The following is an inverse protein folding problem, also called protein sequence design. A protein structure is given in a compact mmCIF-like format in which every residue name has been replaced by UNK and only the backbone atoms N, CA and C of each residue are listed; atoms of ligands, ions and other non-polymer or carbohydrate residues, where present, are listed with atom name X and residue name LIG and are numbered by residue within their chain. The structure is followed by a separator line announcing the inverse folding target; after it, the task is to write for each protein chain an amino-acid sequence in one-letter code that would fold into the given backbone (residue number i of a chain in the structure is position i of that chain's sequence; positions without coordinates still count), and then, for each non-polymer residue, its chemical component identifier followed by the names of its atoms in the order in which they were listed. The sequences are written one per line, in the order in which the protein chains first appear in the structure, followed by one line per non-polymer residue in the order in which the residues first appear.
data_IF_954188512758
#
_entry.id   IF_954188512758
#
_cell.length_a   1.000
_cell.length_b   1.000
_cell.length_c   1.000
_cell.angle_alpha   90.00
_cell.angle_beta   90.00
_cell.angle_gamma   90.00
#
_symmetry.space_group_name_H-M   'P 1'
#
loop_
_entity.id
_entity.type
_entity.pdbx_description
1 polymer ?
#
# COMPACT_ATOMS: atom_id res chain seq x y z
N UNK A 1 44.04 1.75 -6.51
CA UNK A 1 42.47 1.01 -6.64
C UNK A 1 41.87 2.23 -5.37
N UNK A 2 40.96 2.41 -6.08
CA UNK A 2 40.37 3.64 -5.87
C UNK A 2 39.11 2.79 -4.85
N UNK A 3 39.71 3.25 -3.00
CA UNK A 3 39.06 2.52 -2.08
C UNK A 3 37.58 3.88 -2.25
N UNK A 4 36.75 3.36 -1.61
CA UNK A 4 35.52 3.99 -1.60
C UNK A 4 35.19 3.66 -0.23
N UNK A 5 35.33 4.93 0.08
CA UNK A 5 35.16 5.40 1.62
C UNK A 5 33.82 5.67 1.65
N UNK A 6 32.64 4.69 2.60
CA UNK A 6 32.19 5.42 2.84
C UNK A 6 31.05 6.39 4.17
N UNK A 7 30.66 7.35 3.45
CA UNK A 7 30.10 8.85 3.96
C UNK A 7 29.19 8.43 5.44
N UNK A 8 29.11 7.12 5.45
CA UNK A 8 28.34 6.63 6.56
C UNK A 8 29.27 6.67 7.54
N UNK A 9 29.50 7.22 8.59
CA UNK A 9 30.41 6.66 10.12
C UNK A 9 30.34 5.64 10.70
N UNK A 10 29.28 5.08 10.61
CA UNK A 10 29.24 3.69 11.29
C UNK A 10 29.51 2.49 10.29
N UNK A 11 29.52 2.82 8.72
CA UNK A 11 30.07 1.95 8.15
C UNK A 11 31.79 1.44 8.70
N UNK A 12 31.88 2.43 8.62
CA UNK A 12 33.63 2.81 9.03
C UNK A 12 34.14 2.06 10.06
N UNK A 13 33.16 2.51 11.32
CA UNK A 13 33.26 1.47 12.31
C UNK A 13 32.74 0.25 12.48
N UNK A 14 32.14 -0.32 11.41
CA UNK A 14 32.03 -1.63 11.78
C UNK A 14 33.32 -2.30 11.02
N UNK A 15 33.92 -1.93 10.54
CA UNK A 15 35.23 -2.44 10.42
C UNK A 15 34.99 -3.69 9.24
N UNK A 16 33.99 -3.02 7.80
CA UNK A 16 33.58 -4.45 6.88
C UNK A 16 34.90 -4.80 6.01
N UNK A 17 35.38 -5.74 5.94
CA UNK A 17 36.62 -5.58 5.00
C UNK A 17 36.53 -5.17 4.05
N UNK A 18 37.45 -4.45 3.17
CA UNK A 18 36.90 -3.35 2.26
C UNK A 18 37.67 -4.36 0.46
N UNK A 19 37.54 -6.13 0.62
CA UNK A 19 38.21 -6.40 0.09
C UNK A 19 37.03 -6.68 -0.88
N UNK A 20 37.72 -6.39 -2.50
CA UNK A 20 36.74 -6.62 -3.64
C UNK A 20 36.68 -8.47 -4.33
N UNK A 21 37.19 -9.03 -3.81
CA UNK A 21 37.75 -10.34 -4.07
C UNK A 21 36.88 -11.11 -3.26
N UNK A 22 35.95 -10.69 -2.45
CA UNK A 22 34.61 -11.23 -1.86
C UNK A 22 33.62 -11.73 -2.93
N UNK A 23 33.84 -12.70 -3.15
CA UNK A 23 33.07 -12.84 -4.56
C UNK A 23 31.12 -12.64 -4.17
N UNK A 24 30.46 -11.39 -4.78
CA UNK A 24 29.72 -11.11 -4.23
C UNK A 24 28.27 -12.52 -4.56
N UNK A 25 28.20 -13.54 -4.02
CA UNK A 25 27.63 -14.77 -4.11
C UNK A 25 25.92 -14.32 -4.34
N UNK A 26 25.23 -14.30 -5.53
CA UNK A 26 23.36 -14.01 -4.87
C UNK A 26 23.06 -14.40 -4.45
N UNK A 27 22.50 -14.60 -3.48
CA UNK A 27 21.51 -15.40 -2.55
C UNK A 27 20.57 -16.15 -3.57
N UNK A 28 20.47 -17.48 -3.37
CA UNK A 28 19.38 -17.77 -3.97
C UNK A 28 18.09 -17.25 -3.99
N UNK A 29 17.02 -17.38 -5.34
CA UNK A 29 15.67 -17.08 -5.47
C UNK A 29 15.31 -17.79 -3.64
N UNK A 30 14.61 -16.70 -3.44
CA UNK A 30 13.56 -17.46 -2.27
C UNK A 30 14.21 -17.81 -1.01
N UNK A 31 15.95 -17.31 -0.58
CA UNK A 31 17.07 -17.29 0.54
C UNK A 31 15.91 -16.14 1.44
N UNK A 32 15.02 -15.44 0.65
CA UNK A 32 14.54 -14.49 1.90
C UNK A 32 12.76 -14.68 2.54
N UNK A 33 12.00 -14.49 3.52
CA UNK A 33 10.99 -14.65 3.46
C UNK A 33 10.44 -13.87 3.09
N UNK A 34 9.15 -14.56 2.38
CA UNK A 34 8.15 -13.86 1.61
C UNK A 34 7.56 -12.56 2.01
N UNK A 35 7.32 -11.25 1.23
CA UNK A 35 7.08 -10.16 1.46
C UNK A 35 5.44 -9.92 1.92
N UNK A 36 4.83 -9.82 2.65
CA UNK A 36 3.34 -9.36 3.33
C UNK A 36 2.56 -8.04 3.32
N UNK A 37 1.80 -7.39 2.07
CA UNK A 37 1.58 -6.06 2.94
C UNK A 37 0.03 -6.14 3.99
N UNK A 38 0.48 -5.10 5.22
CA UNK A 38 -0.16 -5.13 6.17
C UNK A 38 -1.10 -3.95 6.08
N UNK A 39 -2.74 -4.36 6.07
CA UNK A 39 -3.88 -3.52 5.99
C UNK A 39 -3.91 -3.55 7.21
N UNK A 40 -4.73 -1.81 8.41
CA UNK A 40 -5.02 -1.59 9.52
C UNK A 40 -6.30 -1.09 9.42
N UNK A 41 -7.66 -2.20 10.28
CA UNK A 41 -8.90 -1.17 10.52
C UNK A 41 -8.46 -0.30 12.09
N UNK A 42 -9.06 0.55 12.14
CA UNK A 42 -8.99 1.57 13.35
C UNK A 42 -9.83 1.04 13.88
N UNK A 43 -11.03 1.13 13.49
CA UNK A 43 -12.57 1.30 14.10
C UNK A 43 -13.13 0.26 13.28
N UNK A 44 -14.75 0.04 13.73
CA UNK A 44 -15.18 -0.90 13.36
C UNK A 44 -16.33 -0.49 12.17
N UNK A 45 -16.24 -1.02 11.28
CA UNK A 45 -17.07 -0.09 9.61
C UNK A 45 -16.19 0.85 8.88
N UNK A 46 -15.08 1.00 9.57
CA UNK A 46 -13.76 2.04 8.92
C UNK A 46 -12.86 0.72 7.60
N UNK A 47 -12.29 1.74 6.62
CA UNK A 47 -11.65 0.75 5.60
C UNK A 47 -10.54 0.23 6.36
N UNK A 48 -10.07 -0.72 5.89
CA UNK A 48 -8.40 -1.36 6.54
C UNK A 48 -7.40 -0.49 5.35
N UNK A 49 -6.57 0.31 5.99
CA UNK A 49 -5.68 1.09 5.25
C UNK A 49 -4.41 0.68 5.47
N UNK A 50 -3.55 0.73 4.14
CA UNK A 50 -1.90 -0.09 3.94
C UNK A 50 -1.12 0.59 5.04
N UNK A 51 -0.62 -0.41 5.54
CA UNK A 51 0.57 0.29 7.11
C UNK A 51 1.86 0.31 6.30
N UNK A 52 1.82 -0.56 5.81
CA UNK A 52 3.25 -1.14 5.42
C UNK A 52 3.92 -2.69 5.01
N UNK A 53 5.03 -2.88 5.07
CA UNK A 53 5.06 -4.65 5.07
C UNK A 53 5.55 -5.19 6.05
N UNK A 54 5.51 -6.68 5.94
CA UNK A 54 6.68 -7.35 7.16
C UNK A 54 7.33 -8.64 5.92
N UNK A 55 8.25 -9.23 6.60
CA UNK A 55 8.55 -10.25 6.08
C UNK A 55 8.35 -11.47 7.11
N UNK A 56 7.76 -12.65 6.68
CA UNK A 56 7.27 -13.92 7.36
C UNK A 56 7.40 -15.28 6.52
N UNK A 57 7.11 -16.69 6.90
CA UNK A 57 7.52 -17.59 6.24
C UNK A 57 5.76 -17.96 5.74
N UNK A 58 4.87 -17.52 6.66
CA UNK A 58 3.24 -17.62 6.57
C UNK A 58 2.51 -17.12 6.95
N UNK A 59 1.35 -16.90 6.40
CA UNK A 59 0.35 -15.72 7.05
C UNK A 59 0.17 -15.70 8.48
N UNK A 60 0.76 -16.94 8.98
CA UNK A 60 0.01 -16.98 10.59
C UNK A 60 1.01 -15.94 11.74
N UNK A 61 2.30 -15.99 11.00
CA UNK A 61 3.32 -15.26 11.62
C UNK A 61 3.74 -14.28 10.95
N UNK A 62 2.99 -13.77 9.82
CA UNK A 62 3.01 -12.36 9.37
C UNK A 62 2.07 -11.74 10.10
N UNK A 63 1.25 -11.91 10.35
CA UNK A 63 -0.24 -11.28 11.08
C UNK A 63 0.55 -11.04 12.63
N UNK A 64 1.19 -12.04 13.37
CA UNK A 64 1.61 -11.58 14.63
C UNK A 64 2.89 -10.43 14.36
N UNK A 65 3.92 -10.52 13.44
CA UNK A 65 4.56 -9.62 13.18
C UNK A 65 3.98 -8.33 12.70
N UNK A 66 2.56 -8.04 11.99
CA UNK A 66 2.35 -7.00 11.53
C UNK A 66 1.39 -6.30 12.87
N UNK A 67 0.77 -7.18 14.06
CA UNK A 67 0.44 -7.11 15.28
C UNK A 67 1.70 -5.94 15.91
N UNK A 68 2.98 -7.09 16.69
CA UNK A 68 3.91 -6.19 17.19
C UNK A 68 4.58 -4.85 16.58
N UNK A 69 4.79 -4.29 15.12
CA UNK A 69 4.94 -3.54 14.33
C UNK A 69 3.96 -2.41 14.56
N UNK A 70 2.92 -2.91 13.99
CA UNK A 70 2.18 -1.72 13.86
C UNK A 70 0.89 -1.10 14.52
N UNK A 71 0.42 -2.22 15.68
CA UNK A 71 -0.94 -2.20 16.08
C UNK A 71 -0.17 -2.10 17.55
N UNK A 72 0.80 -1.75 18.04
CA UNK A 72 1.51 -1.48 19.25
C UNK A 72 0.73 -0.53 20.30
N UNK A 73 0.58 0.47 19.35
CA UNK A 73 0.25 1.80 20.67
C UNK A 73 -1.12 2.19 20.04
N UNK A 74 -1.46 2.29 19.20
CA UNK A 74 -2.90 2.81 18.43
C UNK A 74 -4.22 2.11 18.14
N UNK A 75 -5.27 2.20 18.64
CA UNK A 75 -6.32 1.97 18.40
C UNK A 75 -6.36 0.96 17.14
N UNK A 76 -6.23 -0.29 17.20
CA UNK A 76 -7.02 -1.66 15.95
C UNK A 76 -8.33 -2.59 16.51
N UNK A 77 -8.78 -2.32 15.51
CA UNK A 77 -9.59 -2.87 15.16
C UNK A 77 -10.04 -4.47 14.59
N UNK A 78 -9.32 -4.38 13.43
CA UNK A 78 -9.04 -5.74 12.71
C UNK A 78 -7.34 -4.90 11.80
N UNK A 79 -6.86 -6.68 11.20
CA UNK A 79 -5.61 -6.32 10.52
C UNK A 79 -5.71 -7.60 9.70
N UNK A 80 -5.37 -7.42 8.42
CA UNK A 80 -5.46 -7.82 7.47
C UNK A 80 -3.73 -8.12 6.92
N UNK A 81 -3.52 -9.36 6.37
CA UNK A 81 -2.14 -9.14 5.51
C UNK A 81 -2.77 -10.22 4.19
N UNK A 82 -1.67 -9.46 3.05
CA UNK A 82 -1.67 -10.03 1.55
C UNK A 82 -0.07 -10.47 1.27
N UNK A 83 -0.50 -11.47 0.81
CA UNK A 83 1.26 -11.85 0.37
C UNK A 83 1.52 -10.44 -1.13
N UNK A 84 2.34 -10.55 -0.99
CA UNK A 84 3.02 -9.15 -2.05
C UNK A 84 2.77 -9.68 -3.69
N UNK A 85 3.09 -10.66 -3.72
CA UNK A 85 3.33 -11.97 -5.01
C UNK A 85 1.87 -12.14 -5.28
N UNK A 86 0.70 -11.54 -4.78
CA UNK A 86 -0.89 -12.14 -4.95
C UNK A 86 -1.38 -10.19 -5.31
N UNK A 87 -0.77 -9.30 -5.23
CA UNK A 87 -1.33 -8.14 -5.22
C UNK A 87 -0.74 -7.71 -6.92
N UNK A 88 -1.57 -6.99 -7.50
CA UNK A 88 -1.70 -6.39 -8.80
C UNK A 88 -2.07 -5.12 -8.88
N UNK A 89 -1.15 -4.31 -9.24
CA UNK A 89 -1.60 -3.27 -9.64
C UNK A 89 -1.44 -2.18 -11.37
N UNK A 90 -2.52 -1.74 -11.62
CA UNK A 90 -2.06 -0.90 -12.99
C UNK A 90 -1.04 -0.67 -13.31
N UNK A 91 -0.56 -0.30 -14.29
CA UNK A 91 0.63 0.79 -14.68
C UNK A 91 -0.09 2.68 -14.50
N UNK A 92 0.63 3.56 -13.98
CA UNK A 92 0.48 4.54 -14.21
C UNK A 92 -0.41 5.75 -15.37
N UNK A 93 0.28 4.63 -16.63
CA UNK A 93 -0.34 4.96 -17.82
C UNK A 93 -2.08 4.24 -18.41
N UNK A 94 -2.25 3.54 -17.33
CA UNK A 94 -3.45 2.84 -18.02
C UNK A 94 -4.67 3.36 -17.10
N UNK A 95 -4.84 5.17 -16.88
CA UNK A 95 -5.77 6.03 -16.35
C UNK A 95 -6.88 5.44 -16.91
N UNK A 96 -7.24 5.40 -18.35
CA UNK A 96 -8.15 5.01 -19.11
C UNK A 96 -9.30 3.76 -18.54
N UNK A 97 -8.78 2.61 -18.28
CA UNK A 97 -9.33 1.88 -17.46
C UNK A 97 -10.40 2.06 -16.84
N UNK A 98 -10.58 3.27 -16.02
CA UNK A 98 -11.78 3.95 -14.78
C UNK A 98 -12.20 4.98 -15.91
N UNK A 99 -11.67 5.32 -17.18
CA UNK A 99 -13.09 6.05 -17.98
C UNK A 99 -14.44 5.32 -18.06
N UNK A 100 -15.59 6.46 -18.09
CA UNK A 100 -17.24 5.68 -18.03
C UNK A 100 -17.30 6.02 -19.47
N UNK A 101 -18.01 5.42 -19.86
CA UNK A 101 -18.41 5.69 -21.35
C UNK A 101 -19.29 6.67 -21.53
N UNK A 102 -18.75 7.73 -22.25
CA UNK A 102 -18.85 9.47 -22.29
C UNK A 102 -20.80 9.34 -22.54
N UNK A 103 -21.17 8.41 -22.80
CA UNK A 103 -22.85 8.68 -23.46
C UNK A 103 -23.45 8.01 -21.55
N UNK A 104 -23.29 7.65 -20.94
CA UNK A 104 -23.93 7.22 -19.31
C UNK A 104 -23.65 8.08 -18.50
N UNK A 105 -23.92 9.44 -18.36
CA UNK A 105 -23.61 10.67 -17.18
C UNK A 105 -24.56 10.12 -16.89
N UNK A 106 -25.62 10.08 -16.40
CA UNK A 106 -26.43 9.45 -15.67
C UNK A 106 -26.14 8.59 -14.55
N UNK A 107 -24.61 7.70 -14.28
CA UNK A 107 -24.13 7.06 -14.06
C UNK A 107 -23.53 8.34 -12.62
N UNK A 108 -23.30 8.88 -12.67
CA UNK A 108 -21.83 9.59 -11.75
C UNK A 108 -23.24 10.84 -11.28
N UNK A 109 -22.15 11.11 -9.83
CA UNK A 109 -23.07 11.51 -8.53
C UNK A 109 -23.50 13.09 -9.35
N UNK A 110 -22.46 13.54 -10.08
CA UNK A 110 -22.03 14.85 -10.46
C UNK A 110 -23.49 15.34 -11.25
N UNK A 111 -24.24 14.31 -12.05
CA UNK A 111 -25.29 14.62 -12.84
C UNK A 111 -26.79 14.83 -12.10
N UNK A 112 -26.47 14.62 -10.91
CA UNK A 112 -27.77 14.66 -9.61
C UNK A 112 -27.52 15.52 -8.81
N UNK A 113 -26.35 16.17 -8.94
CA UNK A 113 -26.07 17.48 -7.45
C UNK A 113 -27.57 18.58 -7.31
N UNK A 114 -27.92 19.13 -9.05
CA UNK A 114 -28.61 19.84 -8.56
C UNK A 114 -29.99 19.41 -8.88
N UNK A 115 -30.58 17.88 -9.04
CA UNK A 115 -31.55 17.27 -8.91
C UNK A 115 -32.63 18.60 -7.83
N UNK A 116 -32.44 18.81 -6.60
CA UNK A 116 -32.86 19.25 -5.57
C UNK A 116 -33.64 20.59 -5.90
N UNK A 117 -32.50 21.65 -6.77
CA UNK A 117 -33.04 22.79 -7.25
C UNK A 117 -33.73 22.93 -8.37
N UNK A 118 -33.47 21.74 -9.45
CA UNK A 118 -34.73 22.03 -10.43
C UNK A 118 -36.49 21.67 -9.79
N UNK A 119 -35.96 20.66 -9.11
CA UNK A 119 -37.46 19.91 -7.96
C UNK A 119 -38.08 21.49 -7.52
N UNK A 120 -36.96 21.38 -7.12
CA UNK A 120 -37.73 22.74 -6.17
C UNK A 120 -38.27 24.33 -7.33
N UNK A 121 -38.18 24.51 -8.21
CA UNK A 121 -38.15 25.67 -9.11
C UNK A 121 -39.45 25.06 -10.06
N UNK A 122 -39.20 23.34 -10.15
CA UNK A 122 -40.46 22.96 -10.63
C UNK A 122 -42.11 23.45 -9.91
N UNK A 123 -41.52 23.23 -8.73
CA UNK A 123 -42.93 23.16 -7.85
C UNK A 123 -43.04 25.13 -7.59
N UNK A 124 -42.19 25.63 -7.75
CA UNK A 124 -42.71 27.10 -7.83
C UNK A 124 -43.50 27.45 -9.16
N UNK A 125 -43.06 26.64 -9.93
CA UNK A 125 -43.54 27.06 -11.26
C UNK A 125 -45.09 26.93 -11.69
N UNK A 126 -45.38 26.07 -10.62
CA UNK A 126 -47.13 25.22 -10.70
C UNK A 126 -48.07 25.91 -9.46
N UNK A 127 -47.17 26.88 -8.56
CA UNK A 127 -48.12 27.64 -7.93
C UNK A 127 -48.33 28.79 -8.23
#
# INVERSE_FOLDING_TARGET
MPTISSLDPRINRAGIPEDPETAFIPKEQLDQFHTYEVFVQTKSGGHHNHVGSVHAPDPEIAMAFAKEQYCRRGQTFNVWVAVTSSIFSLDIQDSDFFETVPDKTYREVNDYINTREKIEAFKKSKQ
#
